data_IF_037138492738
#
_entry.id   IF_037138492738
#
_cell.length_a   1.000
_cell.length_b   1.000
_cell.length_c   1.000
_cell.angle_alpha   90.00
_cell.angle_beta   90.00
_cell.angle_gamma   90.00
#
_symmetry.space_group_name_H-M   'P 1'
#
loop_
_entity.id
_entity.type
_entity.pdbx_description
1 polymer ?
#
# COMPACT_ATOMS: atom_id res chain seq x y z
N UNK A 1 -22.88 24.84 11.33
CA UNK A 1 -22.70 24.43 9.40
C UNK A 1 -21.62 24.54 8.84
N UNK A 2 -20.29 23.72 9.06
CA UNK A 2 -19.13 23.89 8.53
C UNK A 2 -18.70 23.81 6.99
N UNK A 3 -18.78 25.39 6.61
CA UNK A 3 -18.66 25.68 5.24
C UNK A 3 -17.52 24.85 4.61
N UNK A 4 -18.04 24.37 3.62
CA UNK A 4 -16.79 23.74 2.83
C UNK A 4 -15.66 24.88 2.03
N UNK A 5 -15.59 25.81 2.54
CA UNK A 5 -14.63 26.52 2.01
C UNK A 5 -13.42 26.50 3.20
N UNK A 6 -14.03 26.48 4.35
CA UNK A 6 -12.84 25.77 6.00
C UNK A 6 -12.85 24.78 5.95
N UNK A 7 -13.54 23.73 5.32
CA UNK A 7 -12.82 22.27 5.32
C UNK A 7 -11.69 22.16 4.43
N UNK A 8 -11.84 23.20 3.28
CA UNK A 8 -10.68 23.09 2.14
C UNK A 8 -9.41 23.70 2.44
N UNK A 9 -9.30 24.82 3.53
CA UNK A 9 -8.46 25.39 4.12
C UNK A 9 -7.63 24.25 4.47
N UNK A 10 -8.77 23.76 5.60
CA UNK A 10 -7.87 22.50 6.49
C UNK A 10 -7.23 21.68 6.09
N UNK A 11 -7.98 20.98 4.89
CA UNK A 11 -6.97 20.21 3.98
C UNK A 11 -5.41 20.59 3.29
N UNK A 12 -5.88 21.83 3.05
CA UNK A 12 -4.54 22.34 2.55
C UNK A 12 -3.56 22.54 3.68
N UNK A 13 -3.73 23.13 4.52
CA UNK A 13 -3.28 22.82 6.09
C UNK A 13 -2.45 21.78 6.14
N UNK A 14 -3.40 20.74 6.62
CA UNK A 14 -3.01 19.35 6.69
C UNK A 14 -1.73 18.71 5.62
N UNK A 15 -2.09 18.87 4.10
CA UNK A 15 -1.51 18.73 3.06
C UNK A 15 -0.01 19.63 3.24
N UNK A 16 0.24 20.48 3.70
CA UNK A 16 1.55 21.34 3.82
C UNK A 16 2.32 20.60 5.26
N UNK A 17 1.64 20.12 5.85
CA UNK A 17 2.25 20.04 7.27
C UNK A 17 3.04 18.18 7.15
N UNK A 18 2.01 17.27 5.98
CA UNK A 18 2.83 16.35 5.96
C UNK A 18 3.75 16.03 5.26
N UNK A 19 5.01 15.58 6.08
CA UNK A 19 6.80 15.60 5.19
C UNK A 19 6.12 14.29 3.94
N UNK A 20 6.53 14.80 2.74
CA UNK A 20 7.04 14.74 1.47
C UNK A 20 8.21 13.16 1.94
N UNK A 21 8.05 12.05 1.49
CA UNK A 21 8.75 10.89 1.59
C UNK A 21 9.92 11.11 0.83
N UNK A 22 11.58 10.75 2.05
CA UNK A 22 12.68 11.13 1.35
C UNK A 22 12.97 9.78 -0.35
N UNK A 23 13.03 9.86 -1.07
CA UNK A 23 13.76 8.84 -2.04
C UNK A 23 13.94 7.33 -1.25
N UNK A 24 15.04 8.11 -0.64
CA UNK A 24 15.64 6.02 0.56
C UNK A 24 14.52 5.39 1.41
N UNK A 25 13.55 6.62 1.98
CA UNK A 25 12.57 5.73 2.67
C UNK A 25 11.63 5.03 1.55
N UNK A 26 11.74 6.05 0.48
CA UNK A 26 9.96 5.06 -0.38
C UNK A 26 11.25 3.51 -1.02
N UNK A 27 12.21 4.21 -1.30
CA UNK A 27 13.05 2.51 -1.87
C UNK A 27 12.67 1.34 -0.97
N UNK A 28 12.74 1.97 0.42
CA UNK A 28 13.00 0.67 1.55
C UNK A 28 11.97 0.40 1.75
N UNK A 29 10.69 1.18 2.05
CA UNK A 29 9.55 0.57 2.06
C UNK A 29 8.67 -0.42 0.77
N UNK A 30 9.61 0.10 -0.18
CA UNK A 30 8.86 -0.89 -1.65
C UNK A 30 9.58 -2.21 -1.76
N UNK A 31 10.84 -2.25 -1.42
CA UNK A 31 11.68 -3.36 -1.25
C UNK A 31 11.06 -4.24 -0.17
N UNK A 32 10.88 -3.40 0.94
CA UNK A 32 9.94 -4.71 2.10
C UNK A 32 8.87 -5.15 1.88
N UNK A 33 8.01 -3.87 1.33
CA UNK A 33 6.14 -4.55 0.89
C UNK A 33 6.35 -5.41 -0.32
N UNK A 34 7.49 -5.16 -1.37
CA UNK A 34 7.50 -6.44 -2.76
C UNK A 34 8.06 -7.56 -2.52
N UNK A 35 8.73 -7.40 -1.49
CA UNK A 35 8.94 -9.28 -0.83
C UNK A 35 7.45 -9.75 0.10
N UNK A 36 7.53 -9.05 0.97
CA UNK A 36 5.84 -9.14 1.49
C UNK A 36 4.71 -9.86 0.55
N UNK A 37 4.44 -9.41 -0.83
CA UNK A 37 3.59 -9.35 -1.54
C UNK A 37 4.11 -10.89 -2.42
N UNK A 38 5.32 -10.62 -2.86
CA UNK A 38 5.39 -11.96 -3.60
C UNK A 38 5.71 -13.31 -2.92
N UNK A 39 5.81 -13.30 -1.55
CA UNK A 39 5.82 -14.19 -0.45
C UNK A 39 4.29 -15.01 -0.16
N UNK A 40 3.65 -13.79 -0.10
CA UNK A 40 1.95 -14.47 0.05
C UNK A 40 1.98 -14.82 -1.06
N UNK A 41 1.88 -14.17 -2.34
CA UNK A 41 1.22 -14.42 -3.35
C UNK A 41 1.43 -15.67 -4.30
N UNK A 42 3.08 -16.41 -3.67
CA UNK A 42 3.27 -17.49 -3.90
C UNK A 42 2.70 -18.78 -3.13
N UNK A 43 2.47 -18.35 -1.92
CA UNK A 43 2.14 -18.70 -0.85
C UNK A 43 0.46 -19.76 -0.96
N UNK A 44 -0.11 -18.25 -1.85
CA UNK A 44 -1.58 -18.46 -2.49
C UNK A 44 -1.03 -19.10 -3.71
N UNK A 45 -0.91 -19.07 -4.76
CA UNK A 45 0.02 -19.70 -5.79
C UNK A 45 0.28 -21.21 -5.37
N UNK A 46 0.79 -21.50 -4.86
CA UNK A 46 1.07 -22.88 -3.84
C UNK A 46 0.03 -23.92 -4.12
N UNK A 47 -0.76 -23.26 -3.22
CA UNK A 47 -1.90 -23.85 -2.60
C UNK A 47 -2.83 -24.02 -3.65
N UNK A 48 -3.21 -22.89 -4.89
CA UNK A 48 -3.97 -22.92 -5.88
C UNK A 48 -3.74 -24.05 -6.72
N UNK A 49 -2.04 -24.13 -7.19
CA UNK A 49 -1.27 -25.28 -8.19
C UNK A 49 -2.14 -26.57 -7.51
N UNK A 50 -1.55 -27.18 -6.30
CA UNK A 50 -1.51 -28.37 -5.46
C UNK A 50 -3.59 -28.77 -5.66
N UNK A 51 -4.40 -27.88 -5.15
CA UNK A 51 -5.94 -28.35 -5.59
C UNK A 51 -5.99 -28.40 -6.37
N UNK A 52 -5.75 -27.44 -7.40
CA UNK A 52 -5.98 -27.96 -9.12
C UNK A 52 -5.65 -28.85 -9.61
N UNK A 53 -3.97 -29.83 -9.23
CA UNK A 53 -4.02 -30.86 -9.94
C UNK A 53 -4.18 -31.73 -8.98
N UNK A 54 -5.12 -31.85 -8.10
CA UNK A 54 -5.61 -33.08 -7.12
C UNK A 54 -7.35 -32.92 -7.68
N UNK A 55 -7.77 -32.04 -8.73
CA UNK A 55 -9.06 -31.93 -9.05
C UNK A 55 -9.11 -32.18 -10.55
N UNK A 56 -7.76 -32.46 -10.86
CA UNK A 56 -7.84 -32.90 -12.36
C UNK A 56 -7.88 -34.64 -12.26
#
# INVERSE_FOLDING_TARGET
MVSVKETFVEYKRVFRITKKPSMQEFRSIVQVSGAGILIIGMIGFLIQMIINFGRV
#
